data_IF_516414468405
#
_entry.id   IF_516414468405
#
_cell.length_a   1.000
_cell.length_b   1.000
_cell.length_c   1.000
_cell.angle_alpha   90.00
_cell.angle_beta   90.00
_cell.angle_gamma   90.00
#
_symmetry.space_group_name_H-M   'P 1'
#
loop_
_entity.id
_entity.type
_entity.pdbx_description
1 polymer ?
#
# COMPACT_ATOMS: atom_id res chain seq x y z
N UNK A 1 68.39 11.92 -33.24
CA UNK A 1 68.85 10.38 -32.79
C UNK A 1 68.76 10.36 -31.44
N UNK A 2 67.84 9.79 -30.63
CA UNK A 2 67.60 9.19 -29.86
C UNK A 2 66.66 8.26 -29.53
N UNK A 3 66.89 6.71 -29.48
CA UNK A 3 66.09 5.88 -29.66
C UNK A 3 65.51 5.51 -27.92
N UNK A 4 64.36 5.77 -27.64
CA UNK A 4 63.69 4.38 -26.45
C UNK A 4 63.73 3.12 -26.60
N UNK A 5 64.39 2.10 -25.94
CA UNK A 5 64.24 1.07 -26.11
C UNK A 5 63.07 0.59 -25.19
N UNK A 6 62.19 -0.18 -25.93
CA UNK A 6 60.88 -1.06 -25.56
C UNK A 6 61.73 -2.24 -24.57
N UNK A 7 61.70 -2.36 -23.56
CA UNK A 7 61.75 -3.83 -22.86
C UNK A 7 60.29 -4.65 -22.79
N UNK A 8 60.09 -5.96 -22.82
CA UNK A 8 58.80 -6.80 -22.71
C UNK A 8 58.46 -7.52 -21.72
N UNK A 9 57.28 -6.80 -20.57
CA UNK A 9 57.13 -7.34 -20.09
C UNK A 9 56.75 -8.79 -20.12
N UNK A 10 57.21 -9.84 -18.88
CA UNK A 10 57.35 -11.12 -18.38
C UNK A 10 56.39 -11.33 -17.55
N UNK A 11 55.54 -12.90 -17.79
CA UNK A 11 53.90 -13.24 -17.05
C UNK A 11 54.45 -13.08 -15.91
N UNK A 12 53.10 -12.67 -15.26
CA UNK A 12 52.91 -12.22 -13.78
C UNK A 12 52.53 -13.62 -13.12
N UNK A 13 53.05 -13.79 -12.24
CA UNK A 13 53.03 -15.40 -11.43
C UNK A 13 51.62 -15.52 -10.74
N UNK A 14 50.70 -16.54 -11.41
CA UNK A 14 50.24 -17.40 -10.94
C UNK A 14 49.79 -17.59 -9.50
N UNK A 15 50.86 -17.00 -8.32
CA UNK A 15 50.64 -16.87 -6.58
C UNK A 15 49.47 -16.05 -6.14
N UNK A 16 48.57 -15.50 -6.77
CA UNK A 16 47.79 -14.32 -5.68
C UNK A 16 46.44 -14.86 -5.92
N UNK A 17 45.84 -15.96 -6.60
CA UNK A 17 44.08 -16.18 -6.73
C UNK A 17 43.78 -17.29 -5.50
N UNK A 18 44.43 -17.88 -5.13
CA UNK A 18 44.53 -18.16 -3.22
C UNK A 18 44.10 -17.93 -2.21
N UNK A 19 44.68 -16.56 -2.04
CA UNK A 19 44.13 -16.09 -0.79
C UNK A 19 43.33 -15.01 -1.28
N UNK A 20 42.77 -14.58 -2.20
CA UNK A 20 41.49 -13.66 -2.32
C UNK A 20 40.20 -14.83 -2.36
N UNK A 21 40.12 -16.30 -2.17
CA UNK A 21 38.88 -17.01 -1.65
C UNK A 21 38.97 -16.85 -0.42
N UNK A 22 39.93 -17.11 0.57
CA UNK A 22 39.67 -17.55 1.92
C UNK A 22 39.21 -15.95 2.75
N UNK A 23 39.45 -14.96 2.07
CA UNK A 23 38.84 -13.40 2.70
C UNK A 23 37.08 -13.45 2.30
N UNK A 24 37.14 -13.40 0.90
CA UNK A 24 35.27 -13.92 0.55
C UNK A 24 34.48 -14.52 1.56
N UNK A 25 35.34 -15.99 1.93
CA UNK A 25 34.16 -16.97 2.91
C UNK A 25 34.20 -15.98 4.67
N UNK A 26 34.61 -15.29 5.08
CA UNK A 26 35.07 -14.75 6.36
C UNK A 26 33.79 -13.28 5.99
N UNK A 27 34.10 -12.85 4.93
CA UNK A 27 32.16 -11.78 4.89
C UNK A 27 31.12 -12.49 5.19
N UNK A 28 30.82 -13.77 5.26
CA UNK A 28 29.62 -13.90 4.96
C UNK A 28 29.07 -14.30 6.50
N UNK A 29 29.96 -14.33 7.44
CA UNK A 29 29.93 -14.98 8.68
C UNK A 29 28.59 -13.88 9.94
N UNK A 30 28.35 -12.92 9.15
CA UNK A 30 27.17 -11.67 9.47
C UNK A 30 26.07 -12.14 9.82
N UNK A 31 25.46 -13.32 8.94
CA UNK A 31 24.23 -13.07 8.70
C UNK A 31 23.06 -13.22 10.28
N UNK A 32 22.74 -12.12 10.91
CA UNK A 32 22.21 -12.71 11.84
C UNK A 32 20.85 -12.88 11.85
N UNK A 33 20.41 -14.25 11.69
CA UNK A 33 19.14 -14.89 12.11
C UNK A 33 18.43 -14.50 13.32
N UNK A 34 17.43 -14.25 12.90
CA UNK A 34 16.15 -13.85 13.90
C UNK A 34 16.12 -14.89 15.00
N UNK A 35 16.58 -15.61 16.12
CA UNK A 35 16.12 -16.38 16.68
C UNK A 35 14.89 -16.07 17.13
N UNK A 36 13.73 -17.32 16.43
CA UNK A 36 12.52 -17.50 17.17
C UNK A 36 12.21 -18.46 17.63
N UNK A 37 11.68 -18.72 18.93
CA UNK A 37 11.36 -19.90 19.89
C UNK A 37 10.57 -20.85 18.66
N UNK A 38 10.86 -21.90 18.64
CA UNK A 38 9.94 -22.87 18.65
C UNK A 38 8.86 -23.75 19.58
N UNK A 39 7.56 -23.68 19.49
CA UNK A 39 6.76 -24.28 20.04
C UNK A 39 5.84 -25.30 19.83
N UNK A 40 5.21 -26.10 20.56
CA UNK A 40 4.46 -27.19 20.39
C UNK A 40 3.51 -27.05 20.66
N UNK A 41 1.81 -26.56 20.29
CA UNK A 41 0.87 -25.97 21.18
C UNK A 41 -0.42 -27.83 21.78
N UNK A 42 0.30 -28.39 21.43
CA UNK A 42 0.05 -29.93 21.79
C UNK A 42 1.37 -31.03 21.34
N UNK A 43 1.27 -31.70 22.19
CA UNK A 43 2.54 -33.20 22.62
C UNK A 43 2.55 -33.52 21.03
N UNK A 44 1.12 -33.78 19.94
CA UNK A 44 1.20 -34.62 19.02
C UNK A 44 1.29 -33.59 17.58
N UNK A 45 1.51 -32.17 17.37
CA UNK A 45 1.91 -31.23 17.01
C UNK A 45 3.39 -31.05 16.16
N UNK A 46 3.02 -30.33 15.32
CA UNK A 46 4.32 -30.25 14.89
C UNK A 46 4.81 -28.70 15.43
N UNK A 47 6.43 -28.65 15.56
CA UNK A 47 6.73 -27.30 16.14
C UNK A 47 6.12 -26.54 15.11
N UNK A 48 5.42 -24.97 15.65
CA UNK A 48 5.24 -23.50 14.72
C UNK A 48 6.22 -23.21 15.39
N UNK A 49 6.65 -21.93 14.45
CA UNK A 49 7.26 -20.95 14.75
C UNK A 49 6.43 -19.51 15.70
N UNK A 50 7.34 -19.08 16.85
CA UNK A 50 6.37 -18.21 17.99
C UNK A 50 7.21 -16.90 17.48
N UNK A 51 6.37 -15.91 17.07
CA UNK A 51 6.90 -14.58 17.01
C UNK A 51 6.39 -14.05 18.50
N UNK A 52 6.70 -12.50 18.33
CA UNK A 52 5.99 -11.89 19.84
C UNK A 52 4.86 -11.80 20.16
N UNK A 53 4.56 -11.85 21.36
CA UNK A 53 2.88 -11.90 22.17
C UNK A 53 2.65 -10.39 21.54
N UNK A 54 0.74 -10.45 21.46
CA UNK A 54 0.14 -9.31 21.19
C UNK A 54 0.56 -8.35 21.77
N UNK A 55 0.43 -6.45 21.60
CA UNK A 55 0.62 -5.67 22.20
C UNK A 55 -0.58 -4.96 21.66
N UNK A 56 -0.97 -3.96 22.25
CA UNK A 56 -1.77 -2.84 22.44
C UNK A 56 -1.27 -2.05 21.01
N UNK A 57 -1.84 -1.42 20.33
CA UNK A 57 -2.00 -0.86 18.71
C UNK A 57 -2.01 0.28 19.11
N UNK A 58 -0.56 1.17 19.73
CA UNK A 58 -0.41 2.71 20.30
C UNK A 58 -0.23 2.99 18.69
N UNK A 59 0.06 4.29 19.04
CA UNK A 59 0.78 5.29 17.81
C UNK A 59 1.43 6.35 18.68
N UNK A 60 2.40 7.23 18.05
CA UNK A 60 3.27 8.24 18.52
C UNK A 60 2.13 9.34 19.51
N UNK A 61 1.09 9.21 19.13
CA UNK A 61 -0.20 10.51 19.70
C UNK A 61 -0.83 9.76 21.09
N UNK A 62 -0.10 8.56 21.33
CA UNK A 62 -0.48 8.25 22.79
C UNK A 62 -0.31 9.17 24.00
N UNK A 63 0.36 9.58 23.86
CA UNK A 63 0.96 10.57 25.37
C UNK A 63 0.59 12.37 24.38
N UNK A 64 0.41 12.34 23.71
CA UNK A 64 -0.95 13.51 23.57
C UNK A 64 -2.08 13.05 23.93
N UNK A 65 -2.64 11.84 23.85
CA UNK A 65 -4.26 11.82 24.33
C UNK A 65 -4.69 11.74 25.47
N UNK A 66 -3.32 10.82 26.47
CA UNK A 66 -2.89 11.24 28.17
C UNK A 66 -3.45 12.45 28.22
N UNK A 67 -2.84 13.54 28.39
CA UNK A 67 -1.93 14.67 28.15
C UNK A 67 -3.77 15.82 28.19
N UNK A 68 -4.23 15.40 26.96
CA UNK A 68 -5.52 15.92 26.51
C UNK A 68 -6.35 15.57 27.73
N UNK A 69 -7.28 14.23 27.69
CA UNK A 69 -7.57 13.81 28.76
C UNK A 69 -7.26 14.25 30.20
N UNK A 70 -6.37 14.69 30.75
CA UNK A 70 -5.57 15.03 32.27
C UNK A 70 -6.60 16.88 31.99
N UNK A 71 -5.56 16.79 31.16
CA UNK A 71 -6.65 18.43 30.96
C UNK A 71 -8.24 18.97 30.70
N UNK A 72 -9.06 18.36 29.90
CA UNK A 72 -10.36 18.18 30.05
C UNK A 72 -10.82 17.87 31.46
N UNK A 73 -10.24 16.71 32.12
CA UNK A 73 -10.68 16.44 33.48
C UNK A 73 -10.47 17.78 34.50
N UNK A 74 -9.17 18.26 34.38
CA UNK A 74 -8.73 19.20 35.12
C UNK A 74 -9.67 20.70 34.81
N UNK A 75 -9.94 21.03 33.79
CA UNK A 75 -10.46 22.25 33.30
C UNK A 75 -12.23 21.94 33.53
N UNK A 76 -12.34 20.79 33.78
CA UNK A 76 -14.12 20.69 33.59
C UNK A 76 -14.81 20.68 35.20
N UNK A 77 -13.44 20.76 36.17
CA UNK A 77 -14.04 20.92 37.70
C UNK A 77 -15.42 20.05 38.01
N UNK A 78 -15.28 18.68 38.02
CA UNK A 78 -16.19 18.04 37.97
C UNK A 78 -17.76 18.11 36.86
N UNK A 79 -17.38 18.87 35.97
CA UNK A 79 -18.59 18.86 34.86
C UNK A 79 -18.83 17.17 34.29
N UNK A 80 -19.98 16.24 34.38
CA UNK A 80 -20.16 15.26 33.46
C UNK A 80 -19.18 15.50 32.00
N UNK A 81 -18.33 14.30 31.71
CA UNK A 81 -18.01 13.94 30.42
C UNK A 81 -18.47 14.20 29.22
N UNK A 82 -18.48 14.79 27.75
CA UNK A 82 -18.96 15.50 27.01
C UNK A 82 -19.27 13.51 26.48
N UNK A 83 -20.75 13.70 25.82
CA UNK A 83 -20.81 12.23 25.24
C UNK A 83 -20.71 12.50 23.89
N UNK A 84 -20.03 11.48 23.23
CA UNK A 84 -20.15 11.48 21.68
C UNK A 84 -19.64 10.28 20.88
N UNK A 85 -20.53 10.19 19.88
CA UNK A 85 -20.87 9.11 19.16
C UNK A 85 -19.60 8.85 18.06
N UNK A 86 -19.72 7.87 16.82
CA UNK A 86 -18.92 7.72 15.88
C UNK A 86 -19.87 7.10 14.78
N UNK A 87 -19.75 7.78 13.62
CA UNK A 87 -20.55 7.28 12.76
C UNK A 87 -19.66 6.57 11.69
N UNK A 88 -20.23 6.80 10.43
CA UNK A 88 -19.16 6.26 9.05
C UNK A 88 -17.51 6.84 8.71
N UNK A 89 -16.49 6.00 8.59
CA UNK A 89 -15.46 6.63 8.50
C UNK A 89 -15.09 5.96 7.60
N UNK A 90 -15.37 6.06 6.14
CA UNK A 90 -15.11 4.86 4.99
C UNK A 90 -13.88 5.26 4.12
N UNK A 91 -13.64 4.61 3.27
CA UNK A 91 -12.51 5.39 2.34
C UNK A 91 -12.95 5.45 1.07
N UNK A 92 -13.17 6.53 0.83
CA UNK A 92 -13.41 7.41 -0.54
C UNK A 92 -12.21 7.67 -1.23
N UNK A 93 -11.07 6.55 -1.25
CA UNK A 93 -10.12 6.50 -2.32
C UNK A 93 -10.06 6.10 -3.16
N UNK A 94 -10.88 5.12 -2.86
CA UNK A 94 -11.57 3.87 -3.58
C UNK A 94 -10.17 2.65 -4.69
N UNK A 95 -8.73 3.09 -3.81
CA UNK A 95 -7.41 2.34 -4.23
C UNK A 95 -7.97 1.24 -4.25
N UNK A 96 -7.43 0.56 -4.90
CA UNK A 96 -7.58 -1.05 -4.90
C UNK A 96 -5.81 -1.69 -5.43
N UNK A 97 -5.23 -2.84 -4.92
CA UNK A 97 -4.15 -3.47 -5.19
C UNK A 97 -4.41 -4.60 -5.51
N UNK A 98 -3.97 -4.85 -7.08
CA UNK A 98 -4.36 -6.56 -7.29
C UNK A 98 -3.84 -7.09 -6.34
N UNK A 99 -4.31 -7.84 -5.59
CA UNK A 99 -3.49 -9.25 -4.35
C UNK A 99 -4.12 -8.43 -2.91
N UNK A 100 -3.53 -8.18 -2.40
CA UNK A 100 -3.93 -7.42 -1.81
C UNK A 100 -4.76 -6.61 -1.07
N UNK A 101 -5.78 -6.19 -1.76
CA UNK A 101 -7.39 -5.69 -1.51
C UNK A 101 -7.29 -4.20 -1.70
N UNK A 102 -7.87 -3.87 -0.77
CA UNK A 102 -8.16 -2.03 -0.29
C UNK A 102 -6.83 -1.59 -0.18
N UNK A 103 -6.30 -0.93 -0.72
CA UNK A 103 -4.93 0.10 -0.43
C UNK A 103 -5.34 0.27 0.99
N UNK A 104 -6.67 0.93 1.75
CA UNK A 104 -6.53 1.47 2.84
C UNK A 104 -7.44 1.05 3.69
N UNK A 105 -7.73 1.00 5.58
CA UNK A 105 -8.46 0.14 5.71
C UNK A 105 -10.01 0.36 5.81
N UNK A 106 -10.73 -0.30 6.00
CA UNK A 106 -12.48 -0.21 5.81
C UNK A 106 -12.80 0.03 7.02
N UNK A 107 -11.46 0.29 8.48
CA UNK A 107 -12.15 -0.23 10.16
C UNK A 107 -12.21 1.49 10.62
N UNK A 108 -11.92 2.46 9.59
CA UNK A 108 -11.91 4.08 10.28
C UNK A 108 -12.58 4.13 11.21
N UNK A 109 -13.99 3.67 11.03
CA UNK A 109 -14.85 3.87 12.26
C UNK A 109 -14.38 3.46 13.65
N UNK A 110 -13.78 2.34 13.51
CA UNK A 110 -13.25 1.47 14.80
C UNK A 110 -11.69 1.82 15.42
N UNK A 111 -11.21 3.04 14.48
CA UNK A 111 -9.76 3.12 14.69
C UNK A 111 -10.48 4.72 15.45
N UNK A 112 -11.11 5.37 14.98
CA UNK A 112 -11.69 6.29 15.29
C UNK A 112 -12.12 6.32 17.26
N UNK A 113 -13.28 5.16 17.33
CA UNK A 113 -13.47 4.79 18.34
C UNK A 113 -12.91 4.43 19.09
N UNK A 114 -11.55 3.65 18.88
CA UNK A 114 -10.29 3.56 19.76
C UNK A 114 -9.51 4.71 20.41
N UNK A 115 -9.50 5.62 19.20
CA UNK A 115 -9.15 7.18 19.52
C UNK A 115 -9.45 7.55 20.89
N UNK A 116 -10.85 7.83 20.68
CA UNK A 116 -11.70 8.58 21.92
C UNK A 116 -11.71 7.61 22.86
N UNK A 117 -11.38 6.31 22.76
CA UNK A 117 -11.51 5.32 23.78
C UNK A 117 -10.18 5.70 24.92
N UNK A 118 -8.87 6.20 23.98
CA UNK A 118 -7.82 6.68 24.92
C UNK A 118 -7.88 7.75 25.95
N UNK A 119 -9.11 8.45 25.47
CA UNK A 119 -9.21 10.03 26.17
C UNK A 119 -9.82 9.32 27.68
N UNK A 120 -10.40 7.76 27.97
CA UNK A 120 -10.46 7.53 29.16
C UNK A 120 -12.07 8.36 29.46
N UNK A 121 -11.99 8.79 31.00
CA UNK A 121 -13.01 8.98 31.71
C UNK A 121 -13.15 10.80 31.52
N UNK A 122 -12.35 11.52 30.59
CA UNK A 122 -12.68 12.57 29.98
C UNK A 122 -13.94 13.13 29.03
N UNK A 123 -14.05 11.82 28.32
CA UNK A 123 -14.95 11.64 27.25
C UNK A 123 -16.18 9.92 27.05
N UNK A 124 -17.13 9.99 27.11
CA UNK A 124 -18.36 8.97 27.16
C UNK A 124 -18.61 8.97 25.65
N UNK A 125 -18.18 7.21 25.09
CA UNK A 125 -18.14 7.40 23.97
C UNK A 125 -19.81 6.50 23.82
N UNK A 126 -20.80 6.89 22.69
CA UNK A 126 -21.88 6.24 22.70
C UNK A 126 -21.77 5.60 21.49
N UNK A 127 -22.14 4.71 21.26
CA UNK A 127 -22.52 3.42 20.09
C UNK A 127 -23.47 3.96 19.08
N UNK A 128 -23.24 4.37 18.18
CA UNK A 128 -24.24 4.47 16.68
C UNK A 128 -23.79 4.54 15.39
N UNK A 129 -22.76 3.45 15.69
CA UNK A 129 -21.80 2.52 13.96
C UNK A 129 -22.75 1.17 14.20
N UNK A 130 -22.54 0.57 14.83
CA UNK A 130 -23.44 -0.92 14.70
C UNK A 130 -24.48 -1.18 16.16
N UNK A 131 -25.11 -0.18 15.58
CA UNK A 131 -26.59 -0.93 17.04
C UNK A 131 -26.99 -2.17 16.55
N UNK A 132 -26.97 -3.14 15.55
CA UNK A 132 -27.61 -4.33 15.08
C UNK A 132 -28.26 -4.96 16.04
N UNK A 133 -27.12 -5.68 17.04
CA UNK A 133 -27.54 -6.21 18.37
C UNK A 133 -28.06 -5.25 19.28
N UNK A 134 -28.07 -4.29 19.17
CA UNK A 134 -28.74 -3.27 20.45
C UNK A 134 -30.24 -2.83 19.78
N UNK A 135 -30.38 -2.95 18.89
CA UNK A 135 -31.79 -3.04 18.17
C UNK A 135 -32.50 -4.14 17.77
N UNK A 136 -31.62 -5.42 17.64
CA UNK A 136 -32.43 -6.88 17.96
C UNK A 136 -32.66 -7.14 19.65
N UNK A 137 -31.98 -6.71 20.57
CA UNK A 137 -31.83 -6.47 22.32
C UNK A 137 -33.47 -5.86 22.16
N UNK A 138 -33.48 -4.50 22.01
CA UNK A 138 -34.68 -3.69 21.96
C UNK A 138 -35.43 -4.76 21.23
N UNK A 139 -35.91 -5.28 20.59
CA UNK A 139 -37.09 -5.86 19.83
C UNK A 139 -37.40 -7.19 20.07
N UNK A 140 -36.30 -7.81 21.17
CA UNK A 140 -36.64 -9.02 21.79
C UNK A 140 -37.50 -8.47 23.07
N UNK A 141 -37.49 -7.91 23.70
CA UNK A 141 -37.51 -6.82 25.03
C UNK A 141 -39.08 -6.34 24.27
N UNK A 142 -39.35 -5.62 23.49
CA UNK A 142 -40.82 -5.10 23.01
C UNK A 142 -41.51 -6.80 23.00
N UNK A 143 -41.34 -7.67 22.50
CA UNK A 143 -41.67 -8.82 22.07
C UNK A 143 -41.84 -9.42 23.57
N UNK A 144 -41.50 -9.10 24.66
CA UNK A 144 -41.21 -9.85 25.82
C UNK A 144 -40.30 -11.15 25.76
N UNK A 145 -39.54 -11.22 25.24
CA UNK A 145 -38.44 -12.31 25.00
C UNK A 145 -37.46 -12.81 25.82
N UNK A 146 -37.31 -11.32 25.84
CA UNK A 146 -35.70 -11.17 26.37
C UNK A 146 -35.87 -11.32 28.04
N UNK A 147 -34.93 -12.23 28.62
CA UNK A 147 -35.28 -12.21 30.20
C UNK A 147 -33.76 -12.72 31.05
N UNK A 148 -33.46 -12.17 31.68
CA UNK A 148 -32.13 -12.53 32.57
C UNK A 148 -32.03 -13.38 33.33
N UNK A 149 -32.89 -14.25 33.45
CA UNK A 149 -32.62 -15.56 34.21
C UNK A 149 -33.49 -15.04 36.14
N UNK A 150 -33.97 -13.41 36.43
CA UNK A 150 -34.59 -13.23 37.23
C UNK A 150 -36.79 -12.49 37.08
N UNK A 151 -36.99 -12.62 38.32
CA UNK A 151 -38.35 -11.58 37.89
C UNK A 151 -37.88 -10.29 38.59
N UNK A 152 -38.97 -9.96 37.46
CA UNK A 152 -39.24 -8.38 37.66
C UNK A 152 -40.29 -7.76 37.54
N UNK A 153 -40.42 -6.72 38.99
CA UNK A 153 -41.79 -6.23 39.53
C UNK A 153 -42.36 -5.00 38.19
N UNK A 154 -43.28 -4.97 38.41
CA UNK A 154 -43.66 -4.05 37.01
C UNK A 154 -44.83 -3.26 37.98
N UNK A 155 -45.17 -2.14 37.90
CA UNK A 155 -46.33 -1.58 38.29
C UNK A 155 -47.84 -1.50 37.73
N UNK A 156 -48.36 -2.18 37.74
CA UNK A 156 -50.12 -2.52 37.25
C UNK A 156 -50.98 -1.86 38.19
N UNK A 157 -52.21 -1.19 37.49
CA UNK A 157 -53.58 -1.16 37.95
C UNK A 157 -53.74 -1.73 39.24
N UNK A 158 -53.11 -3.19 39.65
CA UNK A 158 -53.77 -3.65 40.97
C UNK A 158 -52.73 -3.86 42.19
N UNK A 159 -51.45 -3.08 41.54
CA UNK A 159 -49.90 -3.36 42.49
C UNK A 159 -49.06 -3.43 41.16
N UNK A 160 -48.22 -4.39 42.16
CA UNK A 160 -47.22 -5.26 41.57
C UNK A 160 -47.19 -6.55 40.83
N UNK A 161 -46.93 -6.69 39.64
CA UNK A 161 -47.20 -8.14 38.92
C UNK A 161 -45.11 -8.07 38.68
N UNK A 162 -45.01 -9.66 39.12
CA UNK A 162 -43.81 -10.28 38.86
C UNK A 162 -44.04 -11.12 37.04
N UNK A 163 -42.54 -10.66 36.66
CA UNK A 163 -42.79 -10.51 35.58
C UNK A 163 -41.18 -11.86 35.08
N UNK A 164 -40.89 -12.52 34.09
CA UNK A 164 -39.61 -13.45 33.71
C UNK A 164 -39.05 -12.13 32.65
N UNK A 165 -39.68 -11.83 31.58
CA UNK A 165 -39.07 -10.64 30.68
C UNK A 165 -38.54 -9.34 31.35
N UNK A 166 -37.54 -8.77 31.06
CA UNK A 166 -36.49 -7.61 31.06
C UNK A 166 -37.77 -6.70 31.11
N UNK A 167 -38.26 -5.69 31.74
CA UNK A 167 -38.84 -5.13 31.07
C UNK A 167 -38.16 -3.46 30.59
N UNK A 168 -39.38 -2.68 29.40
CA UNK A 168 -38.48 -1.75 28.75
C UNK A 168 -38.91 -0.19 29.78
N UNK A 169 -37.67 0.33 30.55
CA UNK A 169 -37.76 1.33 30.50
C UNK A 169 -37.21 2.45 29.58
N UNK A 170 -38.62 3.47 28.94
CA UNK A 170 -38.13 4.15 28.19
C UNK A 170 -37.11 5.30 28.64
N UNK A 171 -36.06 5.53 27.42
CA UNK A 171 -34.76 6.58 27.67
C UNK A 171 -33.20 5.51 28.30
N UNK A 172 -33.11 4.28 28.38
CA UNK A 172 -32.08 3.52 28.76
C UNK A 172 -31.21 3.67 27.49
N UNK A 173 -31.46 3.73 26.22
CA UNK A 173 -30.69 4.91 25.43
C UNK A 173 -30.70 6.17 25.47
N UNK A 174 -29.14 6.22 25.95
CA UNK A 174 -28.72 7.72 26.00
C UNK A 174 -28.35 8.21 24.89
N UNK A 175 -28.55 10.08 24.93
CA UNK A 175 -28.00 10.74 23.74
C UNK A 175 -26.92 10.82 23.71
N UNK A 176 -25.72 11.21 22.86
CA UNK A 176 -24.75 11.38 22.51
C UNK A 176 -24.72 13.35 22.12
N UNK A 177 -24.16 13.51 22.86
CA UNK A 177 -24.10 15.60 22.26
C UNK A 177 -23.87 15.97 20.94
N UNK A 178 -22.55 14.67 20.70
CA UNK A 178 -21.91 15.14 19.60
C UNK A 178 -21.40 14.47 18.89
N UNK A 179 -21.22 14.25 17.43
CA UNK A 179 -21.08 12.87 16.59
C UNK A 179 -19.67 13.19 15.76
N UNK A 180 -18.73 12.26 15.67
CA UNK A 180 -17.62 12.21 14.15
C UNK A 180 -17.85 11.62 13.32
N UNK A 181 -17.86 11.89 11.62
CA UNK A 181 -18.21 11.63 10.88
C UNK A 181 -17.07 11.84 9.72
N UNK A 182 -17.19 11.32 8.74
CA UNK A 182 -16.05 11.28 7.46
C UNK A 182 -15.14 10.30 6.65
N UNK A 183 -14.40 10.44 6.55
CA UNK A 183 -13.54 9.07 5.99
C UNK A 183 -12.27 9.69 5.18
N UNK A 184 -11.70 8.51 4.87
CA UNK A 184 -9.87 8.16 3.69
C UNK A 184 -10.61 9.04 2.79
N UNK A 185 -9.62 10.24 2.38
CA UNK A 185 -10.51 10.79 1.52
C UNK A 185 -9.42 10.89 0.05
N UNK A 186 -7.78 10.46 0.60
CA UNK A 186 -6.54 11.07 -0.48
C UNK A 186 -5.41 9.68 -0.05
N UNK A 187 -5.31 9.03 -1.28
CA UNK A 187 -3.96 7.94 -1.39
C UNK A 187 -3.25 8.44 -2.97
N UNK A 188 -2.04 8.77 -2.35
CA UNK A 188 -1.27 9.28 -3.27
C UNK A 188 -0.29 8.28 -3.41
N UNK A 189 0.49 7.80 -4.11
CA UNK A 189 1.93 7.28 -4.63
C UNK A 189 2.57 8.33 -5.37
N UNK A 190 4.04 7.48 -4.90
CA UNK A 190 4.76 8.09 -5.77
C UNK A 190 5.35 9.49 -5.76
N UNK A 191 5.11 10.06 -4.83
CA UNK A 191 5.16 11.42 -4.74
C UNK A 191 6.77 12.56 -4.98
N UNK A 192 7.17 11.55 -4.15
CA UNK A 192 8.77 12.18 -4.24
C UNK A 192 9.46 10.65 -4.11
N UNK A 193 9.71 9.71 -5.36
CA UNK A 193 10.31 8.14 -4.76
C UNK A 193 11.60 8.90 -6.30
N UNK A 194 13.03 8.26 -5.55
CA UNK A 194 13.91 8.52 -6.09
C UNK A 194 14.71 6.97 -6.39
N UNK A 195 15.97 7.26 -6.42
CA UNK A 195 17.11 6.12 -6.29
C UNK A 195 18.41 6.09 -7.15
N UNK A 196 19.30 5.51 -6.73
CA UNK A 196 20.44 5.80 -7.21
C UNK A 196 21.10 4.15 -7.36
N UNK A 197 21.20 3.43 -8.71
CA UNK A 197 21.97 2.39 -8.91
C UNK A 197 22.93 2.36 -10.05
N UNK A 198 23.98 1.44 -8.99
CA UNK A 198 25.42 1.33 -9.69
C UNK A 198 25.62 0.31 -10.25
N UNK A 199 25.77 0.06 -11.60
CA UNK A 199 26.01 -1.72 -11.54
C UNK A 199 26.67 -1.59 -12.80
N UNK A 200 27.90 -2.63 -12.96
CA UNK A 200 29.13 -2.96 -13.23
C UNK A 200 28.71 -4.51 -13.19
N UNK A 201 28.71 -5.03 -14.88
CA UNK A 201 28.51 -6.15 -15.36
C UNK A 201 27.19 -6.86 -14.33
N UNK A 202 25.85 -6.03 -14.49
CA UNK A 202 25.03 -6.91 -13.43
C UNK A 202 25.33 -6.82 -12.28
N UNK A 203 26.13 -6.43 -11.67
CA UNK A 203 26.80 -6.07 -10.28
C UNK A 203 26.76 -4.63 -9.74
N UNK A 204 26.16 -4.75 -8.76
CA UNK A 204 26.43 -3.67 -7.92
C UNK A 204 25.27 -2.90 -6.68
N UNK A 205 25.38 -1.77 -6.06
CA UNK A 205 24.40 -1.66 -5.07
C UNK A 205 23.37 -0.79 -5.88
N UNK A 206 21.92 -0.49 -4.60
CA UNK A 206 20.82 0.19 -5.36
C UNK A 206 20.55 0.40 -4.10
N UNK A 207 20.16 1.73 -4.26
CA UNK A 207 19.21 2.90 -3.38
C UNK A 207 18.41 3.06 -3.66
N UNK A 208 16.76 3.06 -2.93
CA UNK A 208 15.51 3.39 -3.21
C UNK A 208 14.73 4.26 -2.15
N UNK A 209 14.21 5.06 -3.07
CA UNK A 209 13.36 5.86 -1.81
C UNK A 209 11.65 6.07 -1.91
N UNK A 210 10.82 5.48 -1.56
CA UNK A 210 9.45 5.22 -1.80
C UNK A 210 8.94 6.45 -0.96
N UNK A 211 7.87 7.30 -1.59
CA UNK A 211 7.25 8.39 -0.74
C UNK A 211 5.82 7.99 -1.37
N UNK A 212 4.42 7.86 0.05
CA UNK A 212 3.50 8.03 -0.44
C UNK A 212 2.70 9.13 0.49
N UNK A 213 1.44 9.61 0.44
CA UNK A 213 0.66 10.20 1.01
C UNK A 213 -0.52 9.61 1.64
N UNK A 214 -1.35 9.79 2.91
CA UNK A 214 -2.91 9.52 3.42
C UNK A 214 -3.70 10.87 3.62
N UNK A 215 -4.21 10.78 3.27
CA UNK A 215 -5.29 11.62 3.69
C UNK A 215 -6.66 11.38 4.37
N UNK A 216 -7.40 12.27 5.51
CA UNK A 216 -8.11 11.78 6.19
C UNK A 216 -9.12 12.99 6.51
N UNK A 217 -10.56 13.01 6.06
CA UNK A 217 -11.52 14.05 6.34
C UNK A 217 -12.16 14.16 7.50
N UNK A 218 -12.60 14.27 8.70
CA UNK A 218 -12.92 14.54 9.89
C UNK A 218 -14.09 15.45 9.94
N UNK A 219 -15.03 15.87 10.61
CA UNK A 219 -15.89 16.37 11.11
C UNK A 219 -16.63 15.94 12.36
N UNK A 220 -17.08 17.14 13.07
CA UNK A 220 -17.68 16.96 14.34
C UNK A 220 -19.04 17.66 14.46
N UNK A 221 -20.00 17.36 14.55
CA UNK A 221 -21.51 17.89 14.33
C UNK A 221 -22.44 17.93 15.45
N UNK A 222 -23.03 18.62 16.19
CA UNK A 222 -23.91 18.60 17.05
C UNK A 222 -25.16 18.34 16.33
N UNK A 223 -25.37 17.50 17.72
CA UNK A 223 -26.35 15.82 17.38
C UNK A 223 -27.66 16.58 17.50
N UNK A 224 -27.86 17.92 18.42
CA UNK A 224 -29.19 18.64 18.79
C UNK A 224 -29.56 19.95 17.38
N UNK A 225 -28.54 20.12 16.56
CA UNK A 225 -28.92 21.38 15.46
C UNK A 225 -28.30 20.79 14.17
N UNK A 226 -27.36 19.83 14.33
CA UNK A 226 -26.82 19.16 12.92
C UNK A 226 -25.82 20.07 12.70
N UNK A 227 -25.39 21.51 13.16
CA UNK A 227 -24.31 22.12 13.15
C UNK A 227 -23.14 21.91 12.98
N UNK A 228 -22.30 21.61 12.35
CA UNK A 228 -21.00 21.10 11.95
C UNK A 228 -19.58 22.32 12.34
N UNK A 229 -19.51 21.80 13.90
CA UNK A 229 -18.64 22.49 14.99
C UNK A 229 -17.83 22.48 14.78
N UNK A 230 -16.88 21.93 14.01
CA UNK A 230 -15.33 21.62 13.24
C UNK A 230 -15.29 20.66 12.39
N UNK A 231 -14.29 21.03 11.49
CA UNK A 231 -14.07 19.94 10.28
C UNK A 231 -12.67 20.27 9.85
N UNK A 232 -11.91 18.81 9.85
CA UNK A 232 -10.58 18.84 9.68
C UNK A 232 -9.80 18.32 8.16
N UNK A 233 -9.07 18.66 8.09
CA UNK A 233 -8.39 17.78 6.56
C UNK A 233 -7.05 17.69 7.18
N UNK A 234 -6.69 16.49 7.05
CA UNK A 234 -5.01 15.90 7.45
C UNK A 234 -4.46 14.73 6.36
N UNK A 235 -3.22 15.29 6.37
CA UNK A 235 -2.27 14.04 5.44
C UNK A 235 -1.16 14.02 6.06
N UNK A 236 -0.75 12.86 5.78
CA UNK A 236 0.58 12.25 6.36
C UNK A 236 1.04 11.60 5.33
N UNK A 237 2.32 12.01 5.29
CA UNK A 237 3.31 11.29 4.27
C UNK A 237 3.63 10.09 4.90
N UNK A 238 4.10 8.75 4.22
CA UNK A 238 4.73 8.10 4.48
C UNK A 238 6.07 7.56 3.46
N UNK A 239 7.05 7.14 4.60
CA UNK A 239 8.22 6.98 3.67
C UNK A 239 8.85 5.85 3.78
N UNK A 240 9.25 5.22 2.71
CA UNK A 240 10.05 3.91 2.66
C UNK A 240 11.42 3.86 2.18
N UNK A 241 12.63 3.16 2.54
CA UNK A 241 13.53 2.90 2.10
C UNK A 241 14.42 1.74 1.49
N UNK A 242 14.73 1.21 0.13
CA UNK A 242 15.44 0.27 -0.14
C UNK A 242 16.76 0.45 0.10
N UNK A 243 17.92 -0.38 0.30
CA UNK A 243 19.12 -0.37 0.22
C UNK A 243 19.20 -2.18 -0.16
N UNK A 244 19.71 -2.30 -0.97
CA UNK A 244 20.46 -3.53 -1.68
C UNK A 244 21.22 -3.73 -2.60
N UNK A 245 22.14 -4.79 -2.83
CA UNK A 245 23.22 -5.19 -3.63
C UNK A 245 22.70 -6.70 -4.21
N UNK A 246 22.64 -6.78 -5.70
CA UNK A 246 22.30 -7.84 -6.18
C UNK A 246 23.71 -8.22 -7.05
N UNK A 247 23.74 -9.52 -7.35
CA UNK A 247 24.27 -10.35 -8.50
C UNK A 247 23.75 -10.95 -9.40
N UNK A 248 23.72 -10.71 -10.60
CA UNK A 248 22.97 -11.43 -11.41
C UNK A 248 23.73 -12.30 -13.21
N UNK A 249 23.93 -13.18 -13.04
CA UNK A 249 25.17 -14.01 -14.14
C UNK A 249 24.41 -15.08 -14.65
N UNK A 250 24.61 -15.15 -15.63
CA UNK A 250 24.64 -16.06 -16.81
C UNK A 250 25.79 -16.71 -16.74
N UNK A 251 25.78 -18.29 -16.59
CA UNK A 251 26.95 -19.34 -16.62
C UNK A 251 25.83 -20.46 -17.80
N UNK A 252 26.20 -20.60 -19.05
CA UNK A 252 25.66 -21.55 -19.94
C UNK A 252 23.45 -21.07 -19.70
N UNK A 253 23.07 -22.39 -19.48
CA UNK A 253 21.49 -22.07 -19.85
C UNK A 253 21.14 -21.24 -18.15
N UNK A 254 21.83 -21.68 -17.51
CA UNK A 254 21.57 -21.19 -15.96
C UNK A 254 21.41 -20.17 -15.80
N UNK A 255 20.21 -19.32 -14.88
CA UNK A 255 20.82 -18.13 -14.21
C UNK A 255 20.90 -17.89 -13.01
N UNK A 256 21.75 -17.19 -11.97
CA UNK A 256 22.09 -17.48 -10.92
C UNK A 256 21.80 -15.76 -10.55
N UNK A 257 20.69 -15.69 -9.21
CA UNK A 257 20.57 -14.55 -8.82
C UNK A 257 20.69 -14.49 -7.13
N UNK A 258 22.04 -13.60 -6.49
CA UNK A 258 22.05 -13.21 -5.32
C UNK A 258 21.67 -12.01 -4.68
N UNK A 259 20.84 -11.74 -4.42
CA UNK A 259 20.35 -10.35 -3.67
C UNK A 259 20.61 -10.43 -2.09
N UNK A 260 20.99 -9.36 -1.77
CA UNK A 260 21.25 -9.37 -0.36
C UNK A 260 20.88 -7.53 -0.40
N UNK A 261 19.72 -7.33 0.73
CA UNK A 261 18.92 -5.70 0.93
C UNK A 261 18.53 -6.11 2.02
N UNK A 262 18.02 -4.64 2.85
CA UNK A 262 17.21 -4.68 3.50
C UNK A 262 16.05 -3.56 2.90
N UNK A 263 14.95 -3.50 3.77
CA UNK A 263 13.36 -2.78 3.45
C UNK A 263 13.21 -2.58 4.30
N UNK A 264 13.38 -0.55 4.67
CA UNK A 264 12.44 -0.20 5.97
C UNK A 264 10.85 0.70 5.02
N UNK A 265 10.12 -0.08 5.49
CA UNK A 265 8.52 1.24 5.38
C UNK A 265 8.02 1.34 6.68
N UNK A 266 7.19 3.06 6.87
CA UNK A 266 6.33 2.94 7.80
C UNK A 266 5.09 2.02 7.75
N UNK A 267 4.33 1.88 8.19
CA UNK A 267 3.29 1.11 8.06
C UNK A 267 2.37 1.98 7.36
N UNK A 268 1.51 1.57 6.44
CA UNK A 268 0.12 2.10 5.90
C UNK A 268 -0.69 2.41 6.95
N UNK A 269 -1.36 1.19 7.58
CA UNK A 269 -2.19 1.05 8.65
C UNK A 269 -1.81 1.78 9.75
N UNK A 270 -0.44 2.20 10.11
CA UNK A 270 -0.01 3.27 11.36
C UNK A 270 0.02 4.77 10.90
N UNK A 271 -0.06 4.71 9.53
CA UNK A 271 0.21 6.48 8.96
C UNK A 271 -1.25 6.48 9.18
N UNK A 272 -2.72 6.10 8.84
CA UNK A 272 -3.51 6.10 8.80
C UNK A 272 -4.26 6.34 10.10
N UNK A 273 -4.07 5.55 10.94
CA UNK A 273 -4.18 5.49 12.53
C UNK A 273 -3.98 6.63 13.05
N UNK A 274 -2.67 6.84 12.90
CA UNK A 274 -2.14 8.13 13.78
C UNK A 274 -2.64 9.39 12.72
N UNK A 275 -3.01 9.40 11.49
CA UNK A 275 -3.94 10.70 10.62
C UNK A 275 -5.67 11.22 11.14
N UNK A 276 -6.17 9.63 11.47
CA UNK A 276 -7.63 9.98 12.49
C UNK A 276 -7.04 10.35 13.78
N UNK A 277 -6.21 9.56 14.30
CA UNK A 277 -6.12 9.82 15.69
C UNK A 277 -5.90 11.34 15.72
N UNK A 278 -4.81 12.27 15.02
CA UNK A 278 -4.28 13.97 15.31
C UNK A 278 -5.93 14.71 14.85
N UNK A 279 -6.93 13.91 13.75
CA UNK A 279 -8.24 14.82 14.00
C UNK A 279 -8.80 14.59 14.93
N UNK A 280 -9.12 13.41 15.54
CA UNK A 280 -9.93 13.46 16.39
C UNK A 280 -9.38 14.21 18.12
N UNK A 281 -7.73 14.60 17.98
CA UNK A 281 -7.51 15.13 19.15
C UNK A 281 -7.55 16.65 18.64
N UNK A 282 -7.89 17.33 17.24
CA UNK A 282 -8.39 18.35 17.05
C UNK A 282 -9.74 18.56 17.05
N UNK A 283 -10.61 17.88 17.11
CA UNK A 283 -11.96 18.03 16.84
C UNK A 283 -12.43 18.12 18.57
N UNK A 284 -11.77 17.02 19.36
CA UNK A 284 -12.06 17.12 20.63
C UNK A 284 -11.78 18.41 21.48
N UNK A 285 -10.38 19.05 21.03
CA UNK A 285 -9.98 20.26 21.82
C UNK A 285 -11.00 21.22 21.22
N UNK A 286 -11.50 21.46 19.92
CA UNK A 286 -12.69 22.33 19.59
C UNK A 286 -13.64 22.17 20.59
N UNK A 287 -14.57 21.39 21.01
CA UNK A 287 -15.91 21.06 21.72
C UNK A 287 -15.60 20.95 23.05
N UNK A 288 -14.50 20.81 23.75
CA UNK A 288 -13.90 20.44 25.31
C UNK A 288 -13.39 22.10 25.15
N UNK A 289 -13.05 23.01 24.07
CA UNK A 289 -12.39 23.67 24.69
C UNK A 289 -11.30 23.73 25.25
N UNK A 290 -10.32 23.19 24.92
CA UNK A 290 -9.33 22.43 25.70
C UNK A 290 -7.56 22.64 24.82
N UNK A 291 -7.09 23.44 24.52
CA UNK A 291 -6.54 23.31 23.35
C UNK A 291 -5.32 22.48 23.16
N UNK A 292 -5.08 21.57 21.97
CA UNK A 292 -4.45 20.48 22.24
C UNK A 292 -3.06 20.50 21.19
N UNK A 293 -2.70 21.92 21.14
CA UNK A 293 -1.31 22.28 20.43
C UNK A 293 0.11 21.27 21.99
N UNK A 294 -0.47 22.28 23.00
CA UNK A 294 0.76 21.86 23.93
C UNK A 294 0.64 20.32 24.54
N UNK A 295 -0.09 19.43 24.34
CA UNK A 295 0.05 18.12 23.90
C UNK A 295 0.80 17.33 22.53
N UNK A 296 1.08 18.39 21.64
CA UNK A 296 1.27 17.86 20.46
C UNK A 296 2.68 18.07 20.74
N UNK A 297 3.62 18.64 21.07
CA UNK A 297 5.15 19.90 20.89
C UNK A 297 5.62 18.36 21.97
N UNK A 298 4.97 18.26 23.23
CA UNK A 298 5.46 16.98 23.77
C UNK A 298 5.56 14.80 23.17
N UNK A 299 4.54 15.38 22.49
CA UNK A 299 5.17 13.99 21.20
C UNK A 299 6.62 14.00 20.49
N UNK A 300 6.09 15.16 19.72
CA UNK A 300 7.38 15.36 18.89
C UNK A 300 8.97 15.54 19.35
N UNK A 301 9.01 15.47 20.98
CA UNK A 301 10.45 15.39 21.30
C UNK A 301 10.84 13.98 21.40
N UNK A 302 9.55 12.90 21.50
CA UNK A 302 9.83 11.14 21.83
C UNK A 302 9.82 10.87 20.41
N UNK A 303 9.80 11.34 19.73
CA UNK A 303 9.29 10.59 18.13
C UNK A 303 11.00 11.25 17.45
N UNK A 304 11.66 12.59 18.20
CA UNK A 304 13.06 12.47 17.88
C UNK A 304 14.22 11.52 18.24
N UNK A 305 13.52 10.79 19.18
CA UNK A 305 14.31 10.07 20.62
C UNK A 305 14.14 8.67 19.93
N UNK A 306 13.45 8.34 19.21
CA UNK A 306 13.78 6.70 18.07
C UNK A 306 14.64 7.07 17.18
N UNK A 307 15.26 7.87 16.70
CA UNK A 307 16.00 8.17 15.83
C UNK A 307 17.10 8.90 16.03
N UNK A 308 17.73 7.41 16.54
CA UNK A 308 19.31 7.48 16.69
C UNK A 308 19.75 7.99 15.45
N UNK A 309 21.01 8.29 15.11
CA UNK A 309 21.76 8.74 14.05
C UNK A 309 22.55 7.33 13.92
N UNK A 310 22.07 6.22 13.00
CA UNK A 310 22.75 5.51 12.50
C UNK A 310 23.82 5.86 11.49
N UNK A 311 24.86 6.22 11.82
CA UNK A 311 26.38 6.18 11.38
C UNK A 311 26.36 6.76 9.86
N UNK A 312 26.80 8.52 9.58
CA UNK A 312 27.62 8.84 8.78
C UNK A 312 28.01 7.96 7.78
N UNK A 313 27.20 7.86 6.64
CA UNK A 313 27.62 6.85 5.55
C UNK A 313 28.41 8.23 4.47
N UNK A 314 29.71 7.72 3.88
CA UNK A 314 30.57 8.14 3.32
C UNK A 314 30.24 9.04 2.40
N UNK A 315 30.85 9.85 2.26
CA UNK A 315 31.17 10.92 1.27
C UNK A 315 30.47 10.45 -0.06
N UNK A 316 29.42 11.25 -1.27
CA UNK A 316 28.94 11.54 -1.77
C UNK A 316 29.60 11.98 -2.76
N UNK A 317 30.27 11.28 -4.17
CA UNK A 317 30.87 12.46 -5.15
C UNK A 317 29.98 13.21 -5.87
N UNK A 318 30.74 14.63 -6.03
CA UNK A 318 29.77 15.45 -6.75
C UNK A 318 28.74 15.48 -8.12
N UNK A 319 27.81 16.96 -8.23
CA UNK A 319 26.90 16.84 -8.21
C UNK A 319 27.28 17.28 -9.90
N UNK A 320 25.92 16.85 -10.74
CA UNK A 320 25.98 17.28 -12.11
C UNK A 320 24.48 18.31 -12.23
N UNK A 321 24.29 18.88 -12.96
CA UNK A 321 23.26 20.15 -12.98
C UNK A 321 22.58 19.21 -13.58
N UNK A 322 20.97 19.74 -13.11
CA UNK A 322 19.76 19.74 -13.49
C UNK A 322 19.26 20.07 -15.21
N UNK A 323 18.70 19.85 -16.37
CA UNK A 323 17.76 20.38 -17.22
C UNK A 323 16.81 21.29 -16.81
N UNK A 324 16.09 22.67 -17.07
CA UNK A 324 15.43 23.42 -16.62
C UNK A 324 13.96 23.35 -17.81
N UNK A 325 13.16 23.82 -17.22
CA UNK A 325 11.52 23.44 -17.15
C UNK A 325 11.05 23.24 -18.73
N UNK A 326 9.98 22.79 -19.56
CA UNK A 326 9.73 22.78 -20.72
C UNK A 326 7.95 23.39 -19.99
N UNK A 327 7.44 24.54 -21.22
CA UNK A 327 6.38 25.17 -20.36
C UNK A 327 4.85 24.60 -21.01
N UNK A 328 3.75 24.54 -20.26
CA UNK A 328 2.41 24.13 -20.70
C UNK A 328 1.87 24.45 -22.11
N UNK A 329 1.36 23.62 -22.51
CA UNK A 329 0.25 23.75 -24.11
C UNK A 329 -0.82 22.91 -23.43
N UNK A 330 -2.21 24.20 -23.47
CA UNK A 330 -3.56 23.62 -23.35
C UNK A 330 -4.25 24.59 -24.23
N UNK A 331 -5.57 24.36 -25.36
CA UNK A 331 -6.20 23.01 -25.70
C UNK A 331 -6.95 23.63 -26.66
N UNK A 332 -7.12 22.11 -27.43
CA UNK A 332 -8.35 22.33 -28.62
C UNK A 332 -8.78 21.13 -29.33
N UNK A 333 -9.43 20.24 -28.91
CA UNK A 333 -11.25 20.47 -29.59
C UNK A 333 -11.69 19.56 -30.52
N UNK A 334 -12.59 18.85 -30.61
CA UNK A 334 -13.35 17.77 -32.11
C UNK A 334 -12.63 16.96 -32.89
N UNK A 335 -13.32 15.63 -33.52
CA UNK A 335 -14.58 14.96 -32.45
C UNK A 335 -14.13 14.11 -33.73
N UNK A 336 -14.35 12.97 -33.44
CA UNK A 336 -14.92 11.47 -34.28
C UNK A 336 -15.92 10.48 -33.56
N UNK A 337 -16.89 10.43 -33.64
CA UNK A 337 -17.71 9.22 -32.97
C UNK A 337 -17.33 7.88 -33.02
N UNK A 338 -17.56 6.52 -31.99
CA UNK A 338 -16.88 5.70 -32.03
C UNK A 338 -17.87 4.16 -32.61
N UNK A 339 -17.04 3.25 -33.09
CA UNK A 339 -17.36 1.74 -33.35
C UNK A 339 -17.68 1.38 -31.96
N UNK A 340 -18.59 0.01 -32.37
CA UNK A 340 -19.39 -0.23 -31.03
C UNK A 340 -18.57 -1.32 -30.23
N UNK A 341 -18.48 -1.03 -29.13
CA UNK A 341 -17.88 -2.35 -28.14
C UNK A 341 -18.73 -3.65 -28.25
N UNK A 342 -18.02 -4.71 -28.25
CA UNK A 342 -18.06 -6.19 -27.70
C UNK A 342 -17.48 -7.13 -28.30
N UNK A 343 -15.83 -7.44 -27.25
CA UNK A 343 -16.22 -8.57 -26.84
C UNK A 343 -15.16 -8.45 -26.01
N UNK A 344 -15.28 -8.91 -24.52
CA UNK A 344 -14.43 -8.80 -23.66
C UNK A 344 -13.06 -9.91 -23.83
N UNK A 345 -12.80 -9.46 -24.54
CA UNK A 345 -11.27 -10.65 -24.64
C UNK A 345 -10.66 -11.58 -23.37
N UNK A 346 -10.79 -12.47 -23.22
CA UNK A 346 -10.14 -13.45 -22.44
C UNK A 346 -8.69 -13.89 -22.59
N UNK A 347 -7.92 -13.35 -21.52
CA UNK A 347 -6.20 -13.62 -22.34
C UNK A 347 -6.27 -15.35 -22.53
N UNK A 348 -5.74 -15.20 -23.82
CA UNK A 348 -5.31 -16.74 -24.20
C UNK A 348 -4.06 -17.03 -23.72
N UNK A 349 -3.36 -18.46 -23.48
CA UNK A 349 -1.92 -19.11 -23.69
C UNK A 349 -0.94 -18.57 -24.36
N UNK A 350 -1.44 -17.98 -25.52
CA UNK A 350 -0.90 -17.28 -26.73
C UNK A 350 -0.58 -15.90 -26.46
N UNK A 351 -1.48 -14.67 -25.51
CA UNK A 351 -0.85 -13.76 -24.99
C UNK A 351 0.51 -13.52 -24.53
N UNK A 352 1.10 -12.75 -24.92
CA UNK A 352 2.12 -12.06 -24.25
C UNK A 352 2.00 -10.77 -23.47
N UNK A 353 1.88 -11.30 -22.03
CA UNK A 353 2.61 -9.99 -21.16
C UNK A 353 3.83 -9.64 -20.74
N UNK A 354 4.10 -8.59 -21.08
CA UNK A 354 5.67 -7.72 -20.26
C UNK A 354 5.31 -6.90 -18.92
N UNK A 355 6.84 -7.09 -18.18
CA UNK A 355 6.35 -6.72 -17.11
C UNK A 355 6.70 -5.33 -16.68
N UNK A 356 6.07 -4.61 -16.08
CA UNK A 356 5.56 -3.30 -15.87
C UNK A 356 6.38 -2.38 -16.25
N UNK A 357 6.56 -1.22 -16.93
CA UNK A 357 7.49 -0.47 -17.75
C UNK A 357 9.07 -1.05 -17.92
N UNK A 358 8.98 -2.31 -18.74
CA UNK A 358 9.81 -3.60 -18.69
C UNK A 358 9.83 -4.11 -20.00
N UNK A 359 10.94 -4.40 -20.88
CA UNK A 359 10.82 -4.98 -21.84
C UNK A 359 11.01 -6.39 -21.51
N UNK A 360 11.01 -6.79 -20.56
CA UNK A 360 10.89 -8.83 -19.95
C UNK A 360 9.75 -9.06 -19.77
N UNK A 361 9.12 -10.31 -21.09
CA UNK A 361 8.37 -11.35 -21.06
C UNK A 361 7.81 -11.73 -19.81
N UNK A 362 6.61 -11.58 -18.79
CA UNK A 362 6.29 -11.67 -17.47
C UNK A 362 6.64 -13.34 -17.25
N UNK A 363 6.52 -14.00 -16.68
CA UNK A 363 6.54 -15.32 -16.20
C UNK A 363 5.47 -16.38 -16.86
N UNK A 364 4.26 -15.63 -16.41
CA UNK A 364 2.84 -16.20 -16.95
C UNK A 364 2.85 -16.60 -19.00
N UNK A 365 3.65 -15.49 -19.64
CA UNK A 365 3.84 -15.50 -20.73
C UNK A 365 4.73 -16.82 -21.22
N UNK A 366 5.74 -17.10 -20.56
CA UNK A 366 7.11 -17.75 -20.62
C UNK A 366 6.89 -18.93 -21.84
N UNK A 367 6.02 -19.29 -21.42
CA UNK A 367 5.20 -20.99 -22.44
C UNK A 367 5.16 -20.50 -24.06
N UNK A 368 4.44 -19.28 -24.24
CA UNK A 368 3.59 -18.28 -25.40
C UNK A 368 4.44 -18.96 -26.45
N UNK A 369 5.52 -18.56 -26.52
CA UNK A 369 6.13 -18.73 -27.68
C UNK A 369 6.55 -20.29 -28.17
N UNK A 370 6.64 -21.34 -27.12
CA UNK A 370 6.38 -22.58 -27.30
C UNK A 370 5.37 -23.12 -28.29
N UNK A 371 3.94 -22.78 -27.35
CA UNK A 371 3.03 -22.93 -27.75
C UNK A 371 2.26 -22.49 -29.20
N UNK A 372 2.57 -21.25 -29.59
CA UNK A 372 3.19 -20.46 -31.11
C UNK A 372 3.82 -21.55 -31.98
N UNK A 373 4.99 -22.20 -32.10
CA UNK A 373 5.64 -22.35 -32.89
C UNK A 373 4.97 -24.09 -33.28
N UNK A 374 4.46 -24.47 -32.00
CA UNK A 374 4.06 -25.65 -32.24
C UNK A 374 2.68 -25.98 -33.19
N UNK A 375 1.81 -24.95 -32.90
CA UNK A 375 0.73 -24.00 -34.00
C UNK A 375 1.37 -23.96 -35.56
N UNK A 376 2.09 -23.27 -35.60
CA UNK A 376 2.52 -23.20 -36.76
C UNK A 376 3.42 -24.34 -37.11
N UNK A 377 3.76 -25.15 -37.00
CA UNK A 377 4.52 -26.09 -37.60
C UNK A 377 3.15 -27.60 -37.84
N UNK A 378 1.77 -27.32 -36.85
CA UNK A 378 0.73 -27.95 -37.26
C UNK A 378 -0.17 -27.25 -38.76
N UNK A 379 0.35 -26.87 -39.11
CA UNK A 379 -0.58 -25.74 -40.02
C UNK A 379 -0.90 -24.50 -39.81
N UNK A 380 -1.20 -24.27 -38.66
CA UNK A 380 -2.37 -23.11 -37.82
C UNK A 380 -1.95 -21.68 -37.66
N UNK A 381 -2.38 -20.77 -38.04
CA UNK A 381 -1.84 -19.17 -38.02
C UNK A 381 -2.23 -18.77 -36.67
N UNK A 382 -1.31 -17.92 -36.15
CA UNK A 382 -1.67 -17.25 -34.77
C UNK A 382 -2.12 -15.84 -34.71
N UNK A 383 -2.95 -15.42 -34.39
CA UNK A 383 -3.46 -14.13 -33.38
C UNK A 383 -3.13 -14.46 -32.03
N UNK A 384 -2.03 -13.17 -32.01
CA UNK A 384 -2.04 -12.74 -30.51
C UNK A 384 -1.61 -11.17 -30.07
N UNK A 385 -2.23 -11.20 -28.74
CA UNK A 385 -2.02 -10.04 -28.11
C UNK A 385 -1.01 -9.77 -27.62
N UNK A 386 -0.25 -8.60 -27.56
CA UNK A 386 0.74 -7.99 -27.00
C UNK A 386 0.17 -7.33 -25.56
N UNK A 387 0.49 -7.36 -24.29
CA UNK A 387 -0.34 -6.93 -23.29
C UNK A 387 0.95 -6.21 -22.30
N UNK A 388 0.45 -4.96 -21.51
CA UNK A 388 0.84 -4.59 -20.85
C UNK A 388 -0.10 -4.38 -19.11
N UNK A 389 0.45 -4.22 -18.08
CA UNK A 389 -0.34 -4.20 -17.09
C UNK A 389 -1.24 -2.78 -17.40
N UNK A 390 -2.68 -2.38 -16.56
CA UNK A 390 -3.71 -1.02 -16.82
C UNK A 390 -3.11 -0.09 -16.02
N UNK A 391 -1.91 -0.27 -14.97
CA UNK A 391 -1.97 0.42 -13.94
C UNK A 391 -0.08 0.91 -14.88
N UNK A 392 0.33 0.29 -15.39
CA UNK A 392 1.63 0.78 -16.15
C UNK A 392 1.50 2.56 -16.91
N UNK A 393 1.70 3.34 -16.19
CA UNK A 393 1.26 4.79 -16.23
C UNK A 393 2.36 5.64 -16.57
N UNK A 394 3.37 5.39 -18.19
CA UNK A 394 3.88 6.13 -18.42
C UNK A 394 3.29 7.35 -19.14
N UNK A 395 3.50 8.71 -18.41
CA UNK A 395 2.91 10.24 -18.80
C UNK A 395 2.73 10.30 -20.09
N UNK A 396 4.18 9.80 -20.84
CA UNK A 396 4.81 10.41 -22.23
C UNK A 396 4.18 9.74 -23.34
N UNK A 397 3.40 9.93 -23.97
CA UNK A 397 3.20 9.09 -24.96
C UNK A 397 4.25 8.35 -26.17
N UNK A 398 5.51 9.18 -26.20
CA UNK A 398 6.55 9.10 -27.30
C UNK A 398 7.53 7.75 -26.81
N UNK A 399 7.51 8.15 -25.26
CA UNK A 399 8.06 6.77 -24.24
C UNK A 399 7.17 5.76 -24.45
N UNK A 400 5.84 5.69 -24.21
CA UNK A 400 5.36 4.25 -24.42
C UNK A 400 5.00 3.80 -25.66
N UNK A 401 5.23 4.24 -26.87
CA UNK A 401 5.26 4.00 -28.12
C UNK A 401 6.78 3.30 -28.58
N UNK A 402 8.13 4.08 -28.15
CA UNK A 402 9.20 3.71 -27.79
C UNK A 402 9.60 2.12 -27.20
N UNK A 403 8.79 2.07 -25.84
CA UNK A 403 8.56 1.08 -25.15
C UNK A 403 7.98 -0.23 -25.83
N UNK A 404 7.16 0.43 -26.26
CA UNK A 404 5.97 -0.77 -27.11
C UNK A 404 6.57 -1.57 -28.15
N UNK A 405 7.49 -0.76 -29.07
CA UNK A 405 8.70 -1.34 -30.11
C UNK A 405 9.50 -1.96 -29.37
N UNK A 406 10.16 -1.75 -28.44
CA UNK A 406 10.93 -2.52 -28.07
C UNK A 406 10.73 -3.93 -27.86
N UNK A 407 9.25 -3.84 -26.71
CA UNK A 407 8.41 -5.28 -26.58
C UNK A 407 8.45 -5.98 -27.78
N UNK A 408 8.09 -5.29 -28.74
CA UNK A 408 7.59 -5.95 -30.12
C UNK A 408 9.20 -6.77 -30.98
N UNK A 409 9.84 -6.08 -30.82
CA UNK A 409 11.21 -6.94 -31.29
C UNK A 409 11.70 -7.45 -30.28
N UNK A 410 11.44 -7.66 -28.72
CA UNK A 410 12.34 -8.76 -27.72
C UNK A 410 11.04 -10.12 -27.87
N UNK A 411 9.76 -9.71 -28.31
CA UNK A 411 8.73 -11.34 -28.74
C UNK A 411 9.29 -11.57 -30.10
N UNK A 412 9.90 -10.50 -30.92
CA UNK A 412 10.46 -11.11 -32.23
C UNK A 412 11.72 -12.26 -31.76
N UNK A 413 12.35 -11.75 -31.36
CA UNK A 413 14.06 -12.11 -30.69
C UNK A 413 13.30 -13.70 -30.36
N UNK A 414 12.37 -13.13 -28.97
CA UNK A 414 12.03 -14.60 -28.27
C UNK A 414 11.25 -15.22 -29.71
N UNK A 415 10.23 -15.18 -30.55
CA UNK A 415 9.56 -16.12 -31.19
C UNK A 415 11.12 -16.63 -32.22
N UNK A 416 11.55 -15.75 -32.43
CA UNK A 416 12.84 -16.79 -33.60
C UNK A 416 13.95 -17.53 -32.79
N UNK A 417 13.88 -17.55 -31.68
CA UNK A 417 14.73 -18.49 -31.10
C UNK A 417 13.78 -19.87 -30.97
N UNK A 418 12.48 -19.91 -31.11
CA UNK A 418 11.38 -21.36 -31.33
C UNK A 418 11.57 -21.38 -33.34
N UNK A 419 12.29 -20.71 -33.59
CA UNK A 419 11.77 -21.11 -35.56
C UNK A 419 11.42 -20.09 -36.46
N UNK A 420 10.34 -18.90 -35.37
CA UNK A 420 9.63 -18.46 -36.35
C UNK A 420 10.42 -16.57 -36.50
N UNK A 421 11.02 -17.05 -37.92
CA UNK A 421 11.20 -15.51 -38.32
C UNK A 421 10.64 -14.21 -38.34
N UNK A 422 11.51 -13.10 -37.76
CA UNK A 422 10.86 -12.17 -37.46
C UNK A 422 9.91 -11.51 -38.50
N UNK A 423 9.64 -11.40 -39.77
CA UNK A 423 9.38 -11.06 -40.29
C UNK A 423 8.09 -12.26 -41.44
N UNK A 424 7.99 -13.19 -39.98
CA UNK A 424 6.40 -13.82 -40.01
C UNK A 424 5.83 -13.52 -38.92
N UNK A 425 6.13 -12.44 -38.07
CA UNK A 425 5.12 -12.03 -37.07
C UNK A 425 4.66 -10.19 -37.83
N UNK A 426 3.76 -10.44 -38.18
CA UNK A 426 2.56 -9.05 -38.66
C UNK A 426 2.27 -8.52 -37.61
N UNK A 427 2.39 -6.85 -37.77
CA UNK A 427 1.69 -5.77 -36.59
C UNK A 427 0.46 -5.83 -37.40
N UNK A 428 -0.99 -6.23 -37.35
CA UNK A 428 -2.18 -5.76 -37.74
C UNK A 428 -2.61 -4.94 -37.16
N UNK A 429 -2.55 -4.50 -35.57
CA UNK A 429 -3.09 -3.26 -35.28
C UNK A 429 -1.87 -2.48 -33.50
N UNK A 430 -1.71 -1.34 -33.46
CA UNK A 430 -1.30 -0.84 -32.59
C UNK A 430 -1.68 0.77 -32.55
N UNK A 431 -1.97 0.93 -30.97
CA UNK A 431 -2.03 2.89 -30.84
C UNK A 431 -1.12 3.54 -31.76
N UNK A 432 -1.47 4.82 -32.38
CA UNK A 432 -0.30 5.72 -33.09
C UNK A 432 -0.10 6.53 -32.24
N UNK A 433 1.24 7.40 -32.68
CA UNK A 433 2.28 7.63 -31.69
C UNK A 433 1.62 8.57 -31.39
N UNK A 434 1.47 8.83 -29.86
CA UNK A 434 0.55 10.36 -29.28
C UNK A 434 -0.29 9.55 -28.89
N UNK A 435 -1.02 8.83 -28.70
CA UNK A 435 -1.96 8.00 -28.39
C UNK A 435 -2.18 7.61 -26.72
N UNK A 436 -3.37 8.72 -26.21
CA UNK A 436 -3.29 8.76 -25.02
C UNK A 436 -4.45 7.72 -24.44
N UNK A 437 -4.94 7.13 -25.00
CA UNK A 437 -5.79 5.99 -24.94
C UNK A 437 -5.57 4.94 -24.28
N UNK A 438 -6.27 4.45 -23.43
CA UNK A 438 -6.29 3.30 -22.58
C UNK A 438 -7.26 2.18 -23.04
N UNK A 439 -6.12 1.75 -24.21
CA UNK A 439 -7.08 0.15 -24.73
C UNK A 439 -6.72 -0.82 -23.91
N UNK A 440 -7.93 -1.32 -23.34
CA UNK A 440 -8.11 -2.28 -22.56
C UNK A 440 -8.35 -3.25 -23.66
N UNK A 441 -7.74 -4.81 -22.68
CA UNK A 441 -7.85 -5.86 -22.88
C UNK A 441 -8.22 -7.29 -21.62
N UNK A 442 -9.71 -7.38 -21.88
CA UNK A 442 -10.10 -7.73 -20.79
C UNK A 442 -9.43 -7.18 -18.55
N UNK A 443 -9.98 -8.10 -17.93
CA UNK A 443 -9.81 -7.06 -16.66
C UNK A 443 -7.78 -7.00 -16.22
N UNK A 444 -7.47 -6.00 -16.07
CA UNK A 444 -6.40 -5.39 -15.58
C UNK A 444 -5.02 -5.52 -16.44
N UNK A 445 -5.08 -5.83 -18.17
CA UNK A 445 -4.50 -5.39 -18.78
C UNK A 445 -4.43 -4.57 -19.71
N UNK A 446 -3.81 -3.63 -20.78
CA UNK A 446 -4.12 -3.15 -21.84
C UNK A 446 -3.62 -3.78 -23.03
N UNK A 447 -4.21 -3.44 -24.07
CA UNK A 447 -3.44 -3.96 -25.21
C UNK A 447 -2.48 -3.03 -25.66
N UNK A 448 -1.09 -3.45 -25.78
CA UNK A 448 -0.30 -2.86 -26.87
C UNK A 448 -0.39 -2.85 -28.79
N UNK A 449 -0.60 -4.37 -28.47
CA UNK A 449 -0.65 -4.26 -30.24
C UNK A 449 -1.35 -5.72 -30.10
N UNK A 450 -1.79 -5.67 -31.70
CA UNK A 450 -2.39 -7.20 -32.12
C UNK A 450 -1.48 -8.00 -33.34
N UNK A 451 -1.07 -8.74 -33.38
CA UNK A 451 -0.20 -9.59 -33.91
C UNK A 451 -1.07 -10.57 -34.97
N UNK A 452 -0.13 -11.07 -35.94
CA UNK A 452 -0.83 -12.11 -36.46
C UNK A 452 0.37 -13.11 -36.69
N UNK A 453 0.67 -14.38 -37.10
CA UNK A 453 1.33 -15.23 -37.33
C UNK A 453 1.07 -16.31 -38.68
N UNK A 454 0.98 -16.04 -40.32
CA UNK A 454 0.82 -17.18 -40.99
C UNK A 454 1.62 -18.64 -40.72
N UNK A 455 1.17 -19.77 -41.03
CA UNK A 455 2.09 -20.29 -41.39
C UNK A 455 3.14 -21.15 -41.99
#
# INVERSE_FOLDING_TARGET
MHALNLSPRGPLPRRTMTLSALAATLLLSGCALPTYQQVRMADDEAPVMQGPGPRHNGTPLDNSFACLSHRIVEQGKGRPPLSIAVGDIKDYTGKYSQGDGNVVTQGGSLMVYSALGKLGGAIDVRERFDTRVAELELAYTDRRQLGDGNQHALADEKGQRAVPWLPYYGGSILRSDYYIIGGLTEVNYNIQSGGIEAQVNQIGPRYRVFTMNVGADLRIVETKTLRVVRAVSLQKQIVGREIGAGIFRFFGSNLFDINAGSKDLEPVQLGVRTTLEQGVLELISTVTQTPSAPCMDASRTVAGEAAAPVGEAPVAPAVAPAPAPVPAAAPAAAATQPMPEKTAAAMTSLDVVFEENNTRIAQQSATAADTVATRLRAGQGVRMALLARENENDQNPARRDALTEERLQVLRAELAQHGIPPSQVQVQWRPTPGDTTVHRYGAGYRLLARLQIKP
#
